data_IF_629951247727
#
_entry.id   IF_629951247727
#
_cell.length_a   1.000
_cell.length_b   1.000
_cell.length_c   1.000
_cell.angle_alpha   90.00
_cell.angle_beta   90.00
_cell.angle_gamma   90.00
#
_symmetry.space_group_name_H-M   'P 1'
#
loop_
_entity.id
_entity.type
_entity.pdbx_description
1 polymer ?
#
# COMPACT_ATOMS: atom_id res chain seq x y z
N UNK A 1 -4.34 -9.36 1.13
CA UNK A 1 -3.14 -8.40 1.96
C UNK A 1 -2.60 -9.58 2.85
N UNK A 2 -1.12 -9.79 3.39
CA UNK A 2 -0.54 -10.74 3.81
C UNK A 2 -0.50 -10.84 5.25
N UNK A 3 -1.24 -11.52 6.16
CA UNK A 3 -0.77 -11.84 7.95
C UNK A 3 0.73 -11.60 8.24
N UNK A 4 1.60 -12.56 7.24
CA UNK A 4 3.10 -12.74 7.50
C UNK A 4 3.80 -12.03 6.24
N UNK A 5 4.58 -10.82 6.62
CA UNK A 5 5.09 -10.54 5.85
C UNK A 5 6.45 -11.06 5.32
N UNK A 6 7.38 -10.78 4.36
CA UNK A 6 8.39 -11.49 3.93
C UNK A 6 9.81 -10.40 4.16
N UNK A 7 9.15 -9.18 4.62
CA UNK A 7 10.28 -7.96 5.06
C UNK A 7 10.39 -8.02 6.13
N UNK A 8 11.94 -8.18 5.73
CA UNK A 8 12.41 -8.97 7.80
C UNK A 8 12.11 -7.80 9.01
N UNK A 9 11.76 -6.67 8.81
CA UNK A 9 11.33 -5.56 9.66
C UNK A 9 10.05 -4.89 10.17
N UNK A 10 8.97 -5.67 9.33
CA UNK A 10 7.81 -5.74 9.23
C UNK A 10 7.04 -7.23 9.86
N UNK A 11 6.12 -6.86 10.46
CA UNK A 11 5.55 -8.45 10.86
C UNK A 11 4.23 -8.95 9.60
N UNK A 12 3.83 -7.46 9.11
CA UNK A 12 2.20 -7.83 8.42
C UNK A 12 2.86 -6.58 7.19
N UNK A 13 1.95 -6.67 6.50
CA UNK A 13 1.58 -5.56 5.26
C UNK A 13 0.04 -5.02 5.21
N UNK A 14 -0.40 -4.11 5.13
CA UNK A 14 -1.68 -3.26 4.69
C UNK A 14 -1.44 -1.92 4.01
N UNK A 15 -2.09 -2.39 3.10
CA UNK A 15 -2.09 -1.45 1.96
C UNK A 15 -3.26 -0.59 1.50
N UNK A 16 -3.82 0.00 2.46
CA UNK A 16 -5.36 0.68 1.70
C UNK A 16 -5.09 1.52 0.93
N UNK A 17 -4.21 1.68 -0.13
CA UNK A 17 -3.53 2.39 -1.73
C UNK A 17 -2.25 0.95 -2.16
N UNK A 18 -2.71 1.50 -3.45
CA UNK A 18 -1.78 0.96 -4.44
C UNK A 18 -1.06 1.37 -5.25
N UNK A 19 -0.06 1.95 -5.49
CA UNK A 19 0.66 2.49 -6.67
C UNK A 19 0.90 4.05 -5.98
N UNK A 20 2.29 4.50 -7.00
CA UNK A 20 2.37 6.23 -6.85
C UNK A 20 3.33 5.94 -7.87
N UNK A 21 3.67 7.52 -8.34
CA UNK A 21 4.39 7.52 -9.31
C UNK A 21 6.10 7.65 -8.71
N UNK A 22 7.07 7.76 -9.95
CA UNK A 22 8.82 7.59 -9.71
C UNK A 22 8.51 9.03 -9.85
N UNK A 23 9.23 10.37 -8.71
CA UNK A 23 9.70 11.05 -8.67
C UNK A 23 11.03 11.90 -8.25
N UNK A 24 11.84 10.77 -8.20
CA UNK A 24 13.15 10.75 -8.27
C UNK A 24 14.61 9.23 -8.48
N UNK A 25 15.28 9.51 -8.19
CA UNK A 25 16.08 8.71 -8.71
C UNK A 25 16.05 7.35 -7.54
N UNK A 26 15.52 7.80 -6.31
CA UNK A 26 15.26 7.08 -5.14
C UNK A 26 14.46 5.89 -5.88
N UNK A 27 13.84 6.11 -7.09
CA UNK A 27 12.55 5.01 -7.40
C UNK A 27 13.30 3.97 -8.54
N UNK A 28 14.33 4.23 -9.12
CA UNK A 28 14.77 3.67 -10.40
C UNK A 28 15.29 2.00 -10.03
N UNK A 29 14.94 1.77 -8.97
CA UNK A 29 14.92 0.44 -8.52
C UNK A 29 13.43 -0.21 -7.74
N UNK A 30 12.38 0.21 -7.97
CA UNK A 30 11.09 0.58 -7.37
C UNK A 30 10.63 -1.11 -7.23
N UNK A 31 10.58 -2.33 -6.73
CA UNK A 31 10.50 -3.25 -6.58
C UNK A 31 8.94 -3.52 -6.88
N UNK A 32 7.97 -2.11 -6.01
CA UNK A 32 6.67 -2.36 -6.00
C UNK A 32 6.19 -2.38 -7.38
N UNK A 33 6.88 -1.90 -8.18
CA UNK A 33 6.76 -1.30 -9.51
C UNK A 33 6.65 -2.84 -10.61
N UNK A 34 7.90 -3.45 -10.42
CA UNK A 34 7.79 -4.61 -11.05
C UNK A 34 6.87 -5.70 -10.22
N UNK A 35 6.88 -5.93 -9.33
CA UNK A 35 5.58 -6.65 -8.32
C UNK A 35 4.57 -6.40 -8.91
N UNK A 36 3.69 -5.17 -9.04
CA UNK A 36 2.14 -4.81 -9.79
C UNK A 36 2.58 -5.10 -10.71
N UNK A 37 3.55 -5.27 -12.21
CA UNK A 37 3.25 -5.86 -13.34
C UNK A 37 2.81 -7.04 -13.26
N UNK A 38 4.00 -7.73 -12.74
CA UNK A 38 3.51 -9.52 -12.21
C UNK A 38 2.20 -9.52 -11.85
N UNK A 39 1.43 -9.24 -10.52
CA UNK A 39 0.86 -9.31 -10.30
C UNK A 39 -0.94 -8.93 -10.84
N UNK A 40 -0.83 -7.77 -11.91
CA UNK A 40 -1.42 -7.51 -12.98
C UNK A 40 -1.84 -8.46 -14.29
N UNK A 41 -0.68 -9.84 -14.58
CA UNK A 41 0.10 -10.45 -15.20
C UNK A 41 -1.08 -11.67 -14.38
N UNK A 42 -0.81 -11.89 -13.12
CA UNK A 42 -1.41 -12.94 -12.84
C UNK A 42 -3.22 -12.49 -12.66
N UNK A 43 -3.43 -11.94 -12.84
CA UNK A 43 -5.34 -11.76 -12.63
C UNK A 43 -5.45 -10.81 -11.40
N UNK A 44 -4.53 -10.40 -10.64
CA UNK A 44 -4.90 -9.69 -9.19
C UNK A 44 -6.13 -8.75 -9.50
N UNK A 45 -7.00 -8.61 -8.66
CA UNK A 45 -8.14 -7.45 -9.14
C UNK A 45 -7.15 -6.21 -8.60
N UNK A 46 -6.69 -6.13 -7.45
CA UNK A 46 -6.10 -4.45 -7.25
C UNK A 46 -4.96 -4.14 -8.19
N UNK A 47 -4.43 -4.99 -8.95
CA UNK A 47 -3.02 -4.34 -9.76
C UNK A 47 -3.79 -4.53 -11.21
N UNK A 48 -5.17 -3.99 -11.48
CA UNK A 48 -5.75 -4.51 -12.86
C UNK A 48 -5.34 -2.99 -13.61
N UNK A 49 -5.38 -1.65 -12.76
CA UNK A 49 -5.28 -0.13 -13.02
C UNK A 49 -3.87 0.15 -13.51
N UNK A 50 -3.82 0.25 -14.71
CA UNK A 50 -2.38 0.66 -15.09
C UNK A 50 -2.01 2.34 -14.93
N UNK A 51 -0.99 2.73 -14.40
CA UNK A 51 0.09 3.99 -14.06
C UNK A 51 -0.10 4.46 -15.62
N UNK A 52 0.63 5.73 -15.61
CA UNK A 52 1.33 6.54 -16.55
C UNK A 52 2.62 5.56 -17.24
N UNK A 53 2.80 5.43 -18.11
CA UNK A 53 3.95 4.76 -18.71
C UNK A 53 5.51 5.42 -18.31
N UNK A 54 5.21 6.67 -17.98
CA UNK A 54 6.48 7.74 -17.74
C UNK A 54 7.09 7.49 -16.64
N UNK A 55 5.75 7.71 -15.43
CA UNK A 55 6.14 7.51 -14.14
C UNK A 55 5.87 6.62 -13.68
N UNK A 56 5.05 5.45 -14.01
CA UNK A 56 4.41 4.37 -12.77
C UNK A 56 4.45 3.34 -14.26
N UNK A 57 3.31 2.24 -14.08
CA UNK A 57 3.81 1.63 -15.31
C UNK A 57 2.84 -0.02 -15.04
N UNK A 58 2.32 -0.46 -15.82
CA UNK A 58 1.42 -1.99 -15.78
C UNK A 58 1.22 -2.62 -14.41
N UNK A 59 -0.42 -2.30 -14.15
CA UNK A 59 -0.94 -2.83 -12.76
C UNK A 59 -0.33 -1.95 -11.58
N UNK A 60 0.38 -0.76 -11.51
CA UNK A 60 0.69 0.36 -11.16
C UNK A 60 0.15 1.65 -10.76
N UNK A 61 -1.27 1.90 -11.22
CA UNK A 61 -1.52 3.11 -11.30
C UNK A 61 -2.15 3.40 -10.28
N UNK A 62 -1.98 4.41 -9.01
CA UNK A 62 -2.84 4.89 -7.75
C UNK A 62 -4.36 4.18 -7.58
N UNK A 63 -4.65 3.82 -6.48
CA UNK A 63 -6.07 3.10 -6.71
C UNK A 63 -6.00 3.17 -4.99
N UNK A 64 -7.23 3.79 -4.53
CA UNK A 64 -7.26 3.67 -2.70
C UNK A 64 -8.42 2.05 -2.56
N UNK A 65 -8.40 2.11 -1.54
CA UNK A 65 -8.79 0.55 -1.52
C UNK A 65 -9.76 0.95 -0.34
N UNK A 66 -11.19 1.17 -0.23
CA UNK A 66 -11.68 1.13 1.06
C UNK A 66 -12.16 0.27 1.41
N UNK A 67 -12.38 -1.13 1.24
CA UNK A 67 -12.85 -2.52 1.42
C UNK A 67 -11.33 -2.93 2.34
N UNK A 68 -9.68 -2.47 2.44
CA UNK A 68 -9.07 -2.84 3.07
C UNK A 68 -8.71 -1.85 4.49
N UNK A 69 -9.87 -1.31 4.62
CA UNK A 69 -9.88 -0.25 6.21
C UNK A 69 -10.15 -1.07 7.37
N UNK A 70 -10.89 -1.71 6.83
CA UNK A 70 -11.45 -2.76 8.13
C UNK A 70 -10.63 -4.17 8.26
N UNK A 71 -9.23 -4.09 7.41
CA UNK A 71 -8.36 -5.34 8.04
C UNK A 71 -7.65 -5.05 9.41
N UNK A 72 -6.90 -3.78 10.06
CA UNK A 72 -6.72 -4.29 10.95
C UNK A 72 -7.36 -4.48 12.08
N UNK A 73 -8.60 -4.29 12.14
CA UNK A 73 -9.62 -4.84 13.09
C UNK A 73 -10.08 -6.06 13.44
N UNK A 74 -9.78 -7.24 12.18
CA UNK A 74 -9.89 -8.34 12.47
C UNK A 74 -8.52 -8.99 12.83
N UNK A 75 -7.59 -8.13 13.26
CA UNK A 75 -5.98 -8.64 13.99
C UNK A 75 -6.28 -8.72 15.39
N UNK A 76 -6.03 -10.00 16.12
CA UNK A 76 -6.34 -10.31 17.48
C UNK A 76 -4.68 -10.02 17.95
N UNK A 77 -3.75 -10.29 17.65
CA UNK A 77 -2.39 -9.78 18.40
C UNK A 77 -1.77 -8.49 17.62
N UNK A 78 -1.30 -8.00 18.77
CA UNK A 78 0.07 -7.08 18.35
C UNK A 78 1.02 -7.43 17.36
N UNK A 79 1.61 -6.65 16.44
CA UNK A 79 1.64 -6.58 15.20
C UNK A 79 2.57 -4.99 14.56
N UNK A 80 3.77 -5.27 14.20
CA UNK A 80 4.17 -3.83 13.32
C UNK A 80 4.11 -4.23 11.80
N UNK A 81 3.37 -3.14 11.37
CA UNK A 81 2.65 -3.02 10.45
C UNK A 81 3.23 -2.24 9.44
N UNK A 82 3.57 -2.59 8.19
CA UNK A 82 4.04 -1.57 6.88
C UNK A 82 2.80 -1.44 6.13
N UNK A 83 2.27 0.04 6.32
CA UNK A 83 1.18 0.63 5.40
C UNK A 83 0.80 0.87 4.26
N UNK A 84 2.91 0.86 3.90
CA UNK A 84 2.72 1.48 1.85
C UNK A 84 3.38 0.58 1.39
N UNK A 85 3.48 -0.17 1.34
CA UNK A 85 4.49 -1.16 1.15
C UNK A 85 4.22 -1.65 -0.48
N UNK A 86 3.37 -1.03 -1.21
CA UNK A 86 3.17 -1.09 -2.63
C UNK A 86 2.25 0.37 -3.13
N UNK A 87 2.71 1.48 -2.54
CA UNK A 87 1.99 2.72 -2.49
C UNK A 87 2.75 3.66 -1.92
N UNK A 88 2.44 4.97 -2.32
CA UNK A 88 2.50 5.87 -1.03
C UNK A 88 1.17 6.22 -0.84
N UNK A 89 1.18 6.39 0.21
CA UNK A 89 -0.32 6.59 0.82
C UNK A 89 -0.42 8.66 0.95
N UNK A 90 0.73 9.33 0.77
CA UNK A 90 0.97 10.65 0.69
C UNK A 90 0.78 11.73 -0.55
N UNK A 91 0.69 10.55 -1.35
CA UNK A 91 0.93 10.57 -2.81
C UNK A 91 -0.67 12.23 -3.09
N UNK A 92 -0.26 12.55 -3.91
CA UNK A 92 -0.97 13.96 -4.24
C UNK A 92 -2.27 14.16 -4.65
N UNK A 93 -2.58 12.44 -5.45
CA UNK A 93 -3.86 12.22 -5.80
C UNK A 93 -4.56 11.09 -4.85
N UNK A 94 -4.27 10.83 -3.80
CA UNK A 94 -5.18 10.18 -2.77
C UNK A 94 -5.67 11.71 -2.09
N UNK A 95 -6.97 11.19 -1.81
CA UNK A 95 -7.77 12.38 -1.09
C UNK A 95 -7.86 12.25 -0.10
N UNK A 96 -7.81 13.69 1.00
CA UNK A 96 -7.20 13.58 1.99
C UNK A 96 -8.03 12.80 3.41
N UNK A 97 -9.40 13.18 2.21
CA UNK A 97 -10.50 12.37 3.78
C UNK A 97 -10.16 10.70 3.78
N UNK A 98 -9.24 10.04 2.77
CA UNK A 98 -9.09 8.71 2.99
C UNK A 98 -8.09 8.98 3.75
N UNK A 99 -6.96 9.77 3.33
CA UNK A 99 -5.85 9.79 4.30
C UNK A 99 -6.03 9.67 6.02
N UNK A 100 -7.33 10.37 6.19
CA UNK A 100 -7.69 10.82 7.85
C UNK A 100 -8.71 9.44 8.03
N UNK A 101 -9.79 8.33 7.27
CA UNK A 101 -10.20 7.09 7.44
C UNK A 101 -9.00 5.95 7.74
N UNK A 102 -7.45 6.43 7.06
CA UNK A 102 -6.71 5.35 7.23
C UNK A 102 -5.88 5.61 8.65
N UNK A 103 -5.91 6.96 9.23
CA UNK A 103 -5.44 7.40 10.17
C UNK A 103 -6.56 6.97 11.51
N UNK A 104 -7.95 7.27 11.17
CA UNK A 104 -8.70 6.60 12.24
C UNK A 104 -8.74 5.26 12.90
N UNK A 105 -8.49 4.55 11.41
CA UNK A 105 -8.01 3.43 11.92
C UNK A 105 -7.34 3.00 12.77
N UNK A 106 -5.71 4.01 12.31
CA UNK A 106 -4.71 3.55 13.22
C UNK A 106 -4.90 4.15 14.51
N UNK A 107 -5.82 5.24 14.77
CA UNK A 107 -6.08 5.23 16.09
C UNK A 107 -6.76 4.30 16.91
N UNK A 108 -8.17 3.71 16.12
CA UNK A 108 -8.55 2.66 16.76
C UNK A 108 -8.33 1.61 16.80
N UNK A 109 -7.25 1.15 16.59
CA UNK A 109 -6.28 -0.34 16.40
C UNK A 109 -5.15 0.10 17.64
N UNK A 110 -4.63 0.71 18.47
CA UNK A 110 -3.47 1.06 19.18
C UNK A 110 -3.34 -0.36 19.59
N UNK A 111 -3.23 -1.14 19.71
CA UNK A 111 -2.33 -2.21 19.93
C UNK A 111 -1.08 -2.90 18.75
N UNK A 112 -1.48 -2.30 17.83
CA UNK A 112 -0.72 -2.40 16.52
C UNK A 112 0.20 -1.25 16.25
N UNK A 113 1.57 -1.31 15.53
CA UNK A 113 2.74 -0.86 16.00
C UNK A 113 2.76 -0.17 13.94
N UNK A 114 2.13 1.37 13.52
CA UNK A 114 2.03 1.76 11.78
C UNK A 114 3.17 2.22 11.87
N UNK A 115 4.28 1.54 10.66
CA UNK A 115 5.47 2.14 10.16
C UNK A 115 4.36 2.83 8.32
N UNK A 116 4.95 3.89 8.16
CA UNK A 116 4.40 5.06 7.12
C UNK A 116 5.43 5.29 6.70
N UNK A 117 5.85 5.09 5.47
CA UNK A 117 6.97 5.68 4.72
C UNK A 117 6.18 6.70 3.63
N UNK A 118 6.74 7.51 3.13
CA UNK A 118 6.67 8.74 2.19
C UNK A 118 7.89 9.38 0.94
#
# INVERSE_FOLDING_TARGET
>A
MSDRSAIEWTEATWNPTTGCDRVSAGCDNCYALALAKRLKAMGSAKYQKDGDPRTSGPGFGLTVHPDALQIPYGWKSPRTVFVNSMSDLFHARVPLDFVRQVFEVIADTPQHTYQVLT
#
